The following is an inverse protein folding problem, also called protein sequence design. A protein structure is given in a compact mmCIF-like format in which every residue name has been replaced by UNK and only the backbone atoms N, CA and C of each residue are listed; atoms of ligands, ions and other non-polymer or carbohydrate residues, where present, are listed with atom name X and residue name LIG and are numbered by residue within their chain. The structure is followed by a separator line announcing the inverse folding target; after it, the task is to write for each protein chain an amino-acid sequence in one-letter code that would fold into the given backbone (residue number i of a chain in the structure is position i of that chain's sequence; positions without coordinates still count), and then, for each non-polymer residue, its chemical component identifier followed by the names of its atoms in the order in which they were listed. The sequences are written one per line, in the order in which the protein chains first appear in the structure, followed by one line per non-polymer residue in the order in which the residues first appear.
data_IF_543927951325
#
_entry.id   IF_543927951325
#
_cell.length_a   1.000
_cell.length_b   1.000
_cell.length_c   1.000
_cell.angle_alpha   90.00
_cell.angle_beta   90.00
_cell.angle_gamma   90.00
#
_symmetry.space_group_name_H-M   'P 1'
#
loop_
_entity.id
_entity.type
_entity.pdbx_description
1 polymer ?
#
# COMPACT_ATOMS: atom_id res chain seq x y z
N UNK A 1 58.91 28.09 -18.42
CA UNK A 1 59.17 26.15 -18.28
C UNK A 1 58.44 26.27 -16.67
N UNK A 2 57.20 26.24 -16.86
CA UNK A 2 56.76 25.84 -15.71
C UNK A 2 55.56 25.20 -15.43
N UNK A 3 56.62 23.59 -15.15
CA UNK A 3 55.92 22.42 -14.50
C UNK A 3 54.78 22.31 -13.46
N UNK A 4 53.48 22.14 -13.58
CA UNK A 4 52.83 22.76 -12.55
C UNK A 4 52.21 21.30 -11.93
N UNK A 5 52.89 20.94 -11.00
CA UNK A 5 52.64 19.38 -10.30
C UNK A 5 51.48 19.55 -9.17
N UNK A 6 50.83 20.97 -9.22
CA UNK A 6 49.22 21.23 -8.40
C UNK A 6 48.17 21.20 -9.22
N UNK A 7 48.28 20.89 -10.96
CA UNK A 7 47.13 20.41 -11.69
C UNK A 7 46.80 19.12 -11.71
N UNK A 8 48.28 18.23 -11.77
CA UNK A 8 47.66 16.46 -11.45
C UNK A 8 47.45 16.29 -10.02
N UNK A 9 48.22 17.17 -9.06
CA UNK A 9 47.16 16.36 -7.98
C UNK A 9 45.42 17.20 -8.10
N UNK A 10 45.18 18.34 -8.15
CA UNK A 10 43.95 18.87 -8.24
C UNK A 10 42.95 17.77 -8.91
N UNK A 11 43.29 17.55 -10.51
CA UNK A 11 42.92 16.73 -11.31
C UNK A 11 42.41 14.95 -10.49
N UNK A 12 43.37 14.92 -9.77
CA UNK A 12 43.48 13.10 -9.09
C UNK A 12 42.24 13.68 -8.06
N UNK A 13 42.40 14.76 -7.38
CA UNK A 13 40.98 14.60 -6.57
C UNK A 13 40.16 15.20 -7.01
N UNK A 14 39.74 15.43 -8.26
CA UNK A 14 38.51 15.59 -8.91
C UNK A 14 37.79 14.55 -9.21
N UNK A 15 38.93 13.82 -9.53
CA UNK A 15 38.17 12.18 -10.08
C UNK A 15 37.80 11.74 -8.76
N UNK A 16 38.49 12.02 -7.79
CA UNK A 16 38.03 10.91 -6.80
C UNK A 16 36.83 11.48 -5.78
N UNK A 17 36.84 12.76 -6.25
CA UNK A 17 35.44 12.63 -5.48
C UNK A 17 34.24 12.93 -6.13
N UNK A 18 34.50 12.82 -7.21
CA UNK A 18 33.60 12.48 -8.40
C UNK A 18 33.23 11.29 -8.43
N UNK A 19 34.35 10.14 -7.97
CA UNK A 19 34.26 8.81 -7.79
C UNK A 19 32.79 8.28 -6.83
N UNK A 20 33.57 9.21 -5.64
CA UNK A 20 32.45 9.17 -4.39
C UNK A 20 31.44 9.57 -4.64
N UNK A 21 31.20 10.48 -4.76
CA UNK A 21 29.78 11.33 -5.30
C UNK A 21 28.74 10.31 -5.92
N UNK A 22 29.10 9.87 -6.91
CA UNK A 22 28.73 8.80 -7.94
C UNK A 22 28.33 7.60 -6.94
N UNK A 23 29.27 7.07 -6.19
CA UNK A 23 29.37 5.72 -5.02
C UNK A 23 27.85 6.30 -4.58
N UNK A 24 28.38 7.31 -3.60
CA UNK A 24 26.85 8.01 -2.74
C UNK A 24 25.63 7.65 -3.52
N UNK A 25 26.01 8.57 -4.50
CA UNK A 25 24.33 8.55 -5.21
C UNK A 25 23.72 7.10 -5.81
N UNK A 26 24.86 5.94 -6.34
CA UNK A 26 24.24 4.61 -6.38
C UNK A 26 23.66 4.12 -5.06
N UNK A 27 24.25 4.39 -4.05
CA UNK A 27 23.85 3.79 -2.68
C UNK A 27 22.47 4.45 -2.15
N UNK A 28 22.31 5.54 -2.46
CA UNK A 28 21.23 6.30 -2.17
C UNK A 28 19.78 5.78 -3.07
N UNK A 29 20.59 5.85 -4.01
CA UNK A 29 19.13 5.40 -4.86
C UNK A 29 18.96 3.89 -4.79
N UNK A 30 19.68 2.97 -4.27
CA UNK A 30 19.34 1.57 -4.09
C UNK A 30 19.08 1.41 -2.66
N UNK A 31 18.80 2.52 -2.07
CA UNK A 31 18.51 2.48 -0.49
C UNK A 31 16.85 2.84 -0.58
N UNK A 32 16.75 3.93 -1.88
CA UNK A 32 15.50 4.33 -1.94
C UNK A 32 14.27 3.62 -2.63
N UNK A 33 15.16 2.68 -3.91
CA UNK A 33 14.67 1.40 -4.61
C UNK A 33 14.37 0.40 -3.54
N UNK A 34 15.51 0.14 -2.39
CA UNK A 34 14.77 -0.62 -1.44
C UNK A 34 13.47 -0.74 -0.57
N UNK A 35 13.64 0.54 0.12
CA UNK A 35 12.58 1.07 0.76
C UNK A 35 11.01 1.01 -0.09
N UNK A 36 10.99 1.15 -1.47
CA UNK A 36 9.91 1.36 -2.08
C UNK A 36 9.48 0.11 -2.21
N UNK A 37 10.60 -1.03 -2.27
CA UNK A 37 9.85 -2.62 -2.75
C UNK A 37 9.26 -3.03 -1.38
N UNK A 38 9.85 -2.38 -0.21
CA UNK A 38 9.77 -2.87 1.29
C UNK A 38 8.40 -2.35 1.59
N UNK A 39 7.87 -0.86 1.08
CA UNK A 39 6.67 -0.52 1.25
C UNK A 39 5.92 -1.33 0.37
N UNK A 40 5.91 -1.35 -0.57
CA UNK A 40 4.87 -2.40 -1.72
C UNK A 40 4.48 -3.67 -1.08
N UNK A 41 5.59 -4.39 -0.75
CA UNK A 41 5.53 -5.88 -0.36
C UNK A 41 4.67 -5.73 1.11
N UNK A 42 4.68 -4.58 1.41
CA UNK A 42 4.08 -4.44 3.15
C UNK A 42 2.35 -4.03 3.01
N UNK A 43 2.28 -3.41 1.67
CA UNK A 43 1.03 -2.96 1.51
C UNK A 43 0.32 -3.95 0.83
N UNK A 44 0.69 -4.93 0.21
CA UNK A 44 0.11 -5.97 -0.54
C UNK A 44 -0.68 -7.16 0.84
N UNK A 45 0.86 -7.48 1.68
CA UNK A 45 0.53 -8.35 2.72
C UNK A 45 -0.84 -7.68 3.65
N UNK A 46 -0.66 -6.10 3.72
CA UNK A 46 -1.45 -5.40 4.90
C UNK A 46 -2.97 -5.98 4.09
N UNK A 47 -3.08 -5.31 2.98
CA UNK A 47 -4.51 -6.21 1.87
C UNK A 47 -5.04 -7.36 2.09
N UNK A 48 -3.77 -8.31 1.75
CA UNK A 48 -4.74 -9.71 2.22
C UNK A 48 -5.05 -10.21 3.35
N UNK A 49 -4.14 -9.22 4.48
CA UNK A 49 -5.10 -9.79 5.69
C UNK A 49 -6.34 -8.98 5.52
N UNK A 50 -6.11 -7.94 5.45
CA UNK A 50 -7.64 -7.08 5.68
C UNK A 50 -8.99 -8.10 5.08
N UNK A 51 -8.12 -8.75 3.54
CA UNK A 51 -8.99 -9.33 2.79
C UNK A 51 -9.80 -10.42 3.56
N UNK A 52 -8.47 -11.28 4.21
CA UNK A 52 -8.64 -12.09 4.88
C UNK A 52 -9.53 -12.72 5.87
N UNK A 53 -9.63 -11.30 7.30
CA UNK A 53 -10.55 -11.40 7.63
C UNK A 53 -12.27 -10.51 7.37
N UNK A 54 -12.11 -9.93 6.39
CA UNK A 54 -13.15 -9.33 5.89
C UNK A 54 -14.21 -10.27 5.17
N UNK A 55 -13.66 -11.13 5.22
CA UNK A 55 -14.03 -12.97 4.05
C UNK A 55 -14.45 -13.87 5.89
N UNK A 56 -13.59 -13.91 6.49
CA UNK A 56 -14.24 -14.73 7.85
C UNK A 56 -15.34 -13.49 8.70
N UNK A 57 -15.30 -12.60 8.47
CA UNK A 57 -16.53 -11.47 9.21
C UNK A 57 -17.90 -12.00 8.55
N UNK A 58 -17.20 -11.75 6.73
CA UNK A 58 -18.81 -12.40 5.80
C UNK A 58 -19.37 -13.56 5.86
N UNK A 59 -18.53 -14.66 6.24
CA UNK A 59 -18.98 -16.53 6.51
C UNK A 59 -19.93 -16.06 7.97
N UNK A 60 -19.22 -15.35 9.03
CA UNK A 60 -19.80 -15.69 10.57
C UNK A 60 -21.23 -14.66 10.21
N UNK A 61 -20.74 -13.66 9.84
CA UNK A 61 -22.43 -12.90 9.10
C UNK A 61 -23.55 -13.64 8.83
N UNK A 62 -23.22 -14.39 7.75
CA UNK A 62 -23.82 -15.36 7.20
C UNK A 62 -24.46 -16.20 7.99
N UNK A 63 -23.62 -17.04 9.01
CA UNK A 63 -24.37 -18.05 9.55
C UNK A 63 -25.00 -17.21 10.87
N UNK A 64 -24.75 -16.41 11.25
CA UNK A 64 -25.64 -15.37 11.97
C UNK A 64 -27.04 -15.25 11.62
N UNK A 65 -26.85 -14.93 10.10
CA UNK A 65 -27.97 -14.59 9.45
C UNK A 65 -29.29 -15.74 9.30
N UNK A 66 -28.57 -17.08 9.21
CA UNK A 66 -28.97 -18.38 8.99
C UNK A 66 -29.70 -18.07 10.34
N UNK A 67 -29.28 -18.42 11.31
CA UNK A 67 -29.39 -18.85 12.85
C UNK A 67 -30.94 -17.51 13.16
N UNK A 68 -30.69 -16.05 13.01
CA UNK A 68 -32.37 -15.58 12.94
C UNK A 68 -33.25 -16.06 12.51
N UNK A 69 -32.80 -16.65 11.13
CA UNK A 69 -33.64 -16.95 10.32
C UNK A 69 -34.65 -18.39 10.85
N UNK A 70 -33.73 -19.25 11.61
CA UNK A 70 -34.53 -20.05 12.10
C UNK A 70 -35.07 -19.88 13.60
N UNK A 71 -34.85 -18.76 14.09
CA UNK A 71 -35.98 -17.94 14.99
C UNK A 71 -36.98 -17.64 15.10
N UNK A 72 -37.48 -17.36 13.31
CA UNK A 72 -38.28 -16.72 12.86
C UNK A 72 -37.84 -15.25 12.68
N UNK A 73 -36.91 -14.51 12.67
CA UNK A 73 -36.28 -13.33 12.23
C UNK A 73 -36.58 -13.44 10.56
N UNK A 74 -37.00 -12.59 9.95
CA UNK A 74 -37.29 -12.17 8.44
C UNK A 74 -35.58 -11.46 8.06
N UNK A 75 -35.67 -11.18 6.78
CA UNK A 75 -34.79 -10.68 6.49
C UNK A 75 -34.86 -9.00 6.36
N UNK A 76 -36.36 -9.05 6.34
CA UNK A 76 -37.06 -7.56 6.09
C UNK A 76 -36.84 -6.65 7.63
N UNK A 77 -36.62 -7.77 8.67
CA UNK A 77 -36.23 -6.77 9.87
C UNK A 77 -34.65 -6.82 10.02
N UNK A 78 -34.07 -7.37 9.85
CA UNK A 78 -32.71 -7.54 9.86
C UNK A 78 -32.09 -6.36 9.13
N UNK A 79 -32.52 -6.47 7.79
CA UNK A 79 -32.17 -4.62 7.12
C UNK A 79 -32.88 -3.92 7.46
N UNK A 80 -34.24 -3.79 7.99
CA UNK A 80 -34.37 -2.46 9.03
C UNK A 80 -33.75 -2.33 10.04
N UNK A 81 -33.34 -3.07 10.81
CA UNK A 81 -32.39 -2.61 12.60
C UNK A 81 -30.96 -2.36 11.72
N UNK A 82 -30.35 -3.33 10.80
CA UNK A 82 -29.11 -2.46 10.40
C UNK A 82 -29.48 -1.28 9.87
N UNK A 83 -30.76 -1.04 9.01
CA UNK A 83 -30.56 0.83 8.63
C UNK A 83 -31.11 1.51 9.72
N UNK A 84 -31.14 1.19 10.84
CA UNK A 84 -31.04 1.80 12.31
C UNK A 84 -30.42 2.60 12.68
N UNK A 85 -29.20 1.94 12.26
CA UNK A 85 -27.95 2.84 12.79
C UNK A 85 -27.67 2.06 14.23
N UNK A 86 -28.26 1.42 14.78
CA UNK A 86 -27.59 0.96 16.23
C UNK A 86 -26.37 0.22 15.78
N UNK A 87 -25.86 1.24 16.48
CA UNK A 87 -24.53 0.80 16.53
C UNK A 87 -23.80 0.83 18.25
N UNK A 88 -24.15 -0.90 18.36
CA UNK A 88 -23.73 -1.34 19.83
C UNK A 88 -22.16 -1.25 19.88
N UNK A 89 -21.43 -0.28 20.62
CA UNK A 89 -20.09 -0.20 20.68
C UNK A 89 -20.22 -1.17 21.95
N UNK A 90 -19.27 -1.97 21.96
CA UNK A 90 -18.63 -2.45 22.82
C UNK A 90 -18.65 -1.78 24.23
N UNK A 91 -18.64 -1.84 25.11
CA UNK A 91 -18.15 -1.02 26.48
C UNK A 91 -16.14 -1.69 26.34
N UNK A 92 -15.51 -0.52 25.87
CA UNK A 92 -14.07 -0.75 25.47
C UNK A 92 -13.64 -0.55 24.22
N UNK A 93 -13.69 0.88 23.23
CA UNK A 93 -12.90 1.47 22.96
C UNK A 93 -13.31 2.72 22.26
N UNK A 94 -12.28 3.55 22.19
CA UNK A 94 -12.01 5.05 21.77
C UNK A 94 -12.86 5.16 20.42
N UNK A 95 -14.38 6.03 20.17
CA UNK A 95 -14.23 6.76 19.13
C UNK A 95 -14.05 6.62 17.87
N UNK A 96 -14.85 5.74 17.04
CA UNK A 96 -14.64 6.09 15.66
C UNK A 96 -15.82 7.03 15.05
N UNK A 97 -15.77 7.90 14.68
CA UNK A 97 -16.92 8.51 13.93
C UNK A 97 -17.72 8.12 12.70
N UNK A 98 -18.80 7.75 12.47
CA UNK A 98 -19.51 7.29 11.43
C UNK A 98 -19.31 8.23 10.00
N UNK A 99 -17.90 8.64 9.39
CA UNK A 99 -17.78 9.13 8.24
C UNK A 99 -18.42 8.45 7.10
N UNK A 100 -19.59 8.83 6.62
CA UNK A 100 -20.27 8.33 5.35
C UNK A 100 -19.02 8.01 3.98
N UNK A 101 -19.13 6.86 3.69
CA UNK A 101 -18.46 6.18 2.99
C UNK A 101 -19.41 5.21 2.36
N UNK A 102 -20.42 5.54 1.45
CA UNK A 102 -21.20 4.22 0.64
C UNK A 102 -20.01 3.80 -0.40
N UNK A 103 -19.69 2.49 0.51
CA UNK A 103 -18.37 1.62 -0.15
C UNK A 103 -19.03 0.64 -1.35
N UNK A 104 -19.39 1.10 -2.18
CA UNK A 104 -19.73 0.49 -3.53
C UNK A 104 -18.76 -1.16 -3.37
N UNK A 105 -18.86 -1.89 -3.10
CA UNK A 105 -18.09 -3.32 -2.92
C UNK A 105 -17.92 -3.52 -4.53
N UNK A 106 -18.50 -2.99 -5.24
CA UNK A 106 -17.77 -3.10 -6.83
C UNK A 106 -16.84 -2.36 -7.11
N UNK A 107 -16.54 -1.13 -6.71
CA UNK A 107 -15.78 0.15 -7.07
C UNK A 107 -14.30 -0.46 -6.39
N UNK A 108 -14.33 -1.17 -5.21
CA UNK A 108 -13.19 -1.35 -4.10
C UNK A 108 -12.78 -2.64 -5.26
N UNK A 109 -13.06 -3.63 -5.39
CA UNK A 109 -12.94 -4.71 -6.40
C UNK A 109 -12.54 -4.45 -7.94
N UNK A 110 -12.60 -3.91 -8.23
CA UNK A 110 -11.83 -2.64 -9.92
C UNK A 110 -10.64 -2.04 -9.69
N UNK A 111 -11.23 -1.02 -8.42
CA UNK A 111 -9.77 -0.02 -8.17
C UNK A 111 -8.42 -1.50 -7.91
N UNK A 112 -8.77 -2.72 -7.49
CA UNK A 112 -7.66 -3.36 -6.65
C UNK A 112 -7.20 -4.04 -7.91
N UNK A 113 -7.95 -4.26 -9.05
CA UNK A 113 -7.58 -4.85 -10.44
C UNK A 113 -6.97 -3.88 -11.00
N UNK A 114 -7.55 -2.50 -11.28
CA UNK A 114 -7.04 -1.07 -12.35
C UNK A 114 -5.26 -1.11 -10.94
N UNK A 115 -5.08 -1.44 -9.69
CA UNK A 115 -3.79 -0.76 -9.55
C UNK A 115 -2.75 -2.26 -9.62
N UNK A 116 -4.12 -3.26 -10.28
CA UNK A 116 -2.49 -4.04 -10.33
C UNK A 116 -2.34 -4.19 -11.98
N UNK A 117 -1.70 -3.13 -12.44
CA UNK A 117 -0.88 -2.91 -13.99
C UNK A 117 0.76 -3.51 -13.92
N UNK A 118 0.61 -4.73 -14.49
CA UNK A 118 2.02 -4.75 -14.83
C UNK A 118 2.95 -3.37 -15.22
N UNK A 119 4.39 -2.99 -14.76
CA UNK A 119 4.95 -1.91 -15.49
C UNK A 119 5.59 -2.21 -16.78
N UNK A 120 4.73 -1.45 -17.40
CA UNK A 120 5.34 -1.33 -19.13
C UNK A 120 6.82 -1.33 -18.63
N UNK A 121 7.52 -2.12 -18.97
CA UNK A 121 9.13 -2.25 -19.05
C UNK A 121 9.13 -0.94 -20.08
N UNK A 122 9.19 0.09 -20.30
CA UNK A 122 10.35 0.93 -21.28
C UNK A 122 11.77 1.04 -21.07
N UNK A 123 12.30 0.15 -21.90
CA UNK A 123 13.57 -0.06 -22.01
C UNK A 123 13.89 1.24 -22.61
N UNK A 124 13.95 2.18 -22.64
CA UNK A 124 14.75 3.68 -22.37
C UNK A 124 15.97 3.26 -22.37
N UNK A 125 16.57 2.79 -23.03
CA UNK A 125 18.23 2.70 -23.00
C UNK A 125 19.04 4.26 -23.84
N UNK A 126 19.57 4.63 -22.60
CA UNK A 126 19.84 5.50 -22.44
C UNK A 126 21.78 5.74 -23.01
N UNK A 127 21.53 5.81 -24.21
CA UNK A 127 23.20 5.90 -25.09
C UNK A 127 23.84 7.00 -24.46
N UNK A 128 25.26 7.18 -23.80
CA UNK A 128 25.84 7.90 -22.96
C UNK A 128 26.04 8.52 -24.62
N UNK A 129 26.79 10.01 -24.75
CA UNK A 129 27.40 10.62 -25.42
C UNK A 129 29.02 9.86 -25.61
#
# INVERSE_FOLDING_TARGET
MTDFPQTKQTSTRVRDNQRRSRARKKEYLQDLERRVRQAEQQGVQASAAIQAAARQVAEENQKLRQLLRHHGVNDRNIETYLSSGVVVVPPGDSRVQPGDCHVDNTKISNAIEQLTMPPAVQDDVIRPP
#
